data_IF_760008204449
#
_entry.id   IF_760008204449
#
_cell.length_a   1.000
_cell.length_b   1.000
_cell.length_c   1.000
_cell.angle_alpha   90.00
_cell.angle_beta   90.00
_cell.angle_gamma   90.00
#
_symmetry.space_group_name_H-M   'P 1'
#
loop_
_entity.id
_entity.type
_entity.pdbx_description
1 polymer ?
#
# COMPACT_ATOMS: atom_id res chain seq x y z
N UNK A 1 -1.63 -25.45 -31.57
CA UNK A 1 -1.57 -24.28 -30.92
C UNK A 1 -2.64 -24.54 -29.79
N UNK A 2 -1.66 -24.51 -27.90
CA UNK A 2 -2.58 -24.62 -27.11
C UNK A 2 -3.12 -23.05 -26.83
N UNK A 3 -4.09 -23.03 -26.41
CA UNK A 3 -4.89 -21.71 -26.10
C UNK A 3 -4.73 -21.80 -24.50
N UNK A 4 -3.83 -20.82 -23.76
CA UNK A 4 -3.82 -20.49 -22.92
C UNK A 4 -5.44 -20.47 -21.92
N UNK A 5 -6.19 -21.00 -21.26
CA UNK A 5 -7.64 -20.00 -20.09
C UNK A 5 -7.12 -18.74 -20.23
N UNK A 6 -7.41 -17.92 -20.03
CA UNK A 6 -7.70 -16.44 -19.14
C UNK A 6 -7.52 -16.95 -17.88
N UNK A 7 -6.28 -16.75 -17.43
CA UNK A 7 -6.39 -16.85 -15.85
C UNK A 7 -7.52 -15.65 -15.10
N UNK A 8 -8.60 -16.30 -15.13
CA UNK A 8 -9.60 -15.68 -14.27
C UNK A 8 -8.67 -14.51 -13.30
N UNK A 9 -7.98 -13.33 -13.59
CA UNK A 9 -7.83 -12.09 -12.54
C UNK A 9 -8.66 -12.31 -11.45
N UNK A 10 -7.97 -12.44 -9.85
CA UNK A 10 -8.62 -12.55 -9.24
C UNK A 10 -9.00 -10.89 -8.95
N UNK A 11 -10.60 -10.70 -9.37
CA UNK A 11 -10.79 -9.47 -8.75
C UNK A 11 -9.79 -8.66 -7.44
N UNK A 12 -9.16 -8.24 -7.84
CA UNK A 12 -8.14 -7.18 -6.87
C UNK A 12 -9.29 -6.21 -6.47
N UNK A 13 -9.86 -6.22 -5.58
CA UNK A 13 -10.40 -5.02 -5.33
C UNK A 13 -9.50 -3.73 -5.11
N UNK A 14 -8.64 -3.18 -6.17
CA UNK A 14 -7.92 -1.95 -5.82
C UNK A 14 -8.67 -0.66 -4.68
N UNK A 15 -8.35 -0.88 -3.53
CA UNK A 15 -8.41 -0.01 -2.67
C UNK A 15 -7.88 0.89 -2.70
N UNK A 16 -8.07 2.45 -3.56
CA UNK A 16 -7.81 3.66 -3.45
C UNK A 16 -7.82 4.55 -2.07
N UNK A 17 -6.73 4.90 -1.33
CA UNK A 17 -7.46 5.26 0.02
C UNK A 17 -7.08 7.10 -0.51
N UNK A 18 -8.79 6.95 -0.13
CA UNK A 18 -8.92 8.83 -0.29
C UNK A 18 -8.80 9.23 0.99
N UNK A 19 -8.33 10.57 1.17
CA UNK A 19 -8.00 11.45 1.90
C UNK A 19 -7.02 10.70 3.16
N UNK A 20 -6.43 10.08 2.90
CA UNK A 20 -5.71 9.30 4.03
C UNK A 20 -4.39 10.30 4.53
N UNK A 21 -4.82 10.37 6.29
CA UNK A 21 -4.15 11.38 6.82
C UNK A 21 -2.79 10.58 7.27
N UNK A 22 -1.86 11.35 7.21
CA UNK A 22 -0.26 10.75 7.80
C UNK A 22 -0.55 10.64 9.37
N UNK A 23 -0.14 9.49 10.29
CA UNK A 23 0.31 10.02 11.41
C UNK A 23 0.80 9.35 11.89
N UNK A 24 2.30 8.68 11.29
CA UNK A 24 3.55 8.88 11.52
C UNK A 24 4.68 9.55 11.25
N UNK A 25 5.71 9.66 11.66
CA UNK A 25 7.07 10.09 10.88
C UNK A 25 7.43 9.53 9.51
N UNK A 26 7.60 11.14 8.49
CA UNK A 26 7.79 10.69 7.10
C UNK A 26 9.30 9.86 6.98
N UNK A 27 9.21 8.77 6.22
CA UNK A 27 10.39 7.61 5.98
C UNK A 27 11.34 7.64 5.02
N UNK A 28 10.58 8.90 4.26
CA UNK A 28 11.59 9.64 3.29
C UNK A 28 10.78 9.81 2.22
N UNK A 29 11.29 10.71 0.77
CA UNK A 29 10.37 11.44 -0.41
C UNK A 29 10.14 10.50 -1.18
N UNK A 30 9.17 10.46 -2.08
CA UNK A 30 8.90 10.17 -3.12
C UNK A 30 8.12 11.13 -3.99
N UNK A 31 8.04 10.98 -5.57
CA UNK A 31 8.06 11.89 -6.21
C UNK A 31 7.69 13.41 -5.77
N UNK A 32 8.55 14.11 -4.71
CA UNK A 32 8.32 15.09 -4.09
C UNK A 32 7.27 15.05 -2.89
N UNK A 33 6.71 14.44 -2.83
CA UNK A 33 6.08 14.00 -1.74
C UNK A 33 6.72 13.59 -0.53
N UNK A 34 6.13 13.59 0.81
CA UNK A 34 6.75 12.83 1.82
C UNK A 34 6.13 11.39 2.33
N UNK A 35 6.65 10.24 2.23
CA UNK A 35 6.28 8.92 2.34
C UNK A 35 6.00 9.12 4.29
N UNK A 36 4.76 9.24 4.36
CA UNK A 36 4.50 8.76 5.94
C UNK A 36 4.57 7.10 6.21
N UNK A 37 5.50 7.05 7.26
CA UNK A 37 5.30 5.73 8.06
C UNK A 37 3.87 4.98 8.23
N UNK A 38 3.21 5.96 8.01
CA UNK A 38 1.61 5.06 8.56
C UNK A 38 0.51 5.92 8.14
N UNK A 39 -0.57 6.24 7.87
CA UNK A 39 -1.42 6.84 7.01
C UNK A 39 -2.97 6.11 8.00
N UNK A 40 -3.75 7.07 8.08
CA UNK A 40 -5.31 6.72 8.69
C UNK A 40 -6.33 6.91 7.69
N UNK A 41 -7.45 6.57 7.81
CA UNK A 41 -8.36 6.90 6.89
C UNK A 41 -9.59 7.98 7.28
N UNK A 42 -10.46 8.33 7.27
CA UNK A 42 -11.36 9.14 7.42
C UNK A 42 -12.37 7.79 8.61
N UNK A 43 -12.70 6.62 8.22
CA UNK A 43 -13.10 5.65 9.21
C UNK A 43 -12.15 5.34 10.34
N UNK A 44 -10.89 5.63 10.59
CA UNK A 44 -10.28 5.38 11.72
C UNK A 44 -9.36 3.97 11.47
N UNK A 45 -9.01 3.53 10.33
CA UNK A 45 -8.14 2.42 10.19
C UNK A 45 -7.30 3.05 9.61
N UNK A 46 -5.76 2.38 10.42
CA UNK A 46 -4.71 2.58 10.22
C UNK A 46 -3.72 1.53 9.50
N UNK A 47 -3.05 2.25 8.43
CA UNK A 47 -2.65 1.46 6.88
C UNK A 47 -0.87 1.76 6.94
N UNK A 48 0.07 0.94 6.98
CA UNK A 48 1.48 1.23 7.55
C UNK A 48 2.19 0.98 5.84
N UNK A 49 2.84 2.21 5.49
CA UNK A 49 3.95 1.24 4.61
C UNK A 49 4.45 0.75 4.23
N UNK A 50 4.20 -0.09 2.89
CA UNK A 50 4.60 -1.63 2.71
C UNK A 50 5.79 -1.09 1.45
N UNK A 51 5.40 -0.15 0.65
CA UNK A 51 6.53 0.09 -0.20
C UNK A 51 5.62 0.94 -1.57
N UNK A 52 6.54 0.68 -2.55
CA UNK A 52 6.24 1.72 -3.89
C UNK A 52 5.65 0.60 -5.07
N UNK A 53 4.27 1.09 -5.62
CA UNK A 53 3.67 0.45 -6.64
C UNK A 53 4.79 0.05 -8.12
N UNK A 54 4.92 -1.26 -7.90
CA UNK A 54 5.70 -1.30 -9.41
C UNK A 54 4.95 -0.68 -10.42
N UNK A 55 5.36 0.24 -11.52
CA UNK A 55 4.85 0.83 -12.52
C UNK A 55 4.99 -0.09 -13.93
N UNK A 56 3.77 -0.10 -14.89
CA UNK A 56 4.20 -0.56 -16.20
C UNK A 56 5.14 0.44 -16.77
N UNK A 57 5.32 -0.03 -17.99
CA UNK A 57 5.90 0.89 -19.24
C UNK A 57 5.11 1.99 -19.41
N UNK A 58 3.54 1.50 -19.63
CA UNK A 58 2.89 2.46 -20.01
C UNK A 58 2.31 3.75 -18.88
N UNK A 59 2.78 3.41 -17.42
CA UNK A 59 3.04 4.91 -16.30
C UNK A 59 1.59 4.13 -15.75
N UNK A 60 0.93 3.30 -16.32
CA UNK A 60 -0.20 2.53 -14.59
C UNK A 60 0.47 2.45 -13.67
N UNK A 61 -0.20 1.91 -12.62
CA UNK A 61 0.13 0.87 -12.34
C UNK A 61 0.25 -0.52 -12.04
N UNK A 62 1.09 -1.33 -12.05
CA UNK A 62 0.93 -2.51 -12.13
C UNK A 62 0.44 -3.59 -11.12
N UNK A 63 -0.88 -3.72 -10.66
CA UNK A 63 -2.06 -4.15 -10.81
C UNK A 63 -1.91 -5.40 -10.24
N UNK A 64 -1.29 -6.35 -11.13
CA UNK A 64 -1.15 -7.81 -11.21
C UNK A 64 -0.13 -7.93 -10.03
N UNK A 65 0.91 -7.39 -9.90
CA UNK A 65 1.86 -7.57 -9.27
C UNK A 65 1.60 -6.86 -7.28
N UNK A 66 0.25 -6.65 -7.22
CA UNK A 66 0.17 -6.51 -6.32
C UNK A 66 -0.53 -7.63 -5.17
N UNK A 67 -0.33 -7.39 -3.99
CA UNK A 67 -0.48 -8.49 -3.05
C UNK A 67 -1.85 -8.08 -2.18
N UNK A 68 -2.73 -9.74 -1.98
CA UNK A 68 -4.07 -8.88 -1.33
C UNK A 68 -3.91 -8.22 -0.35
N UNK A 69 -4.55 -7.79 0.23
CA UNK A 69 -4.52 -6.61 1.28
C UNK A 69 -3.11 -5.27 1.37
N UNK A 70 -2.84 -4.79 0.29
CA UNK A 70 -2.57 -4.14 -0.19
C UNK A 70 -3.23 -3.18 -0.78
N UNK A 71 -2.69 -1.63 -0.57
CA UNK A 71 -3.97 -0.57 -0.75
C UNK A 71 -2.44 0.92 -1.52
N UNK A 72 -3.53 0.75 -2.43
CA UNK A 72 -2.46 2.25 -3.35
C UNK A 72 -2.87 3.41 -2.90
N UNK A 73 -2.04 4.28 -1.82
CA UNK A 73 -2.18 6.18 -2.16
C UNK A 73 -1.21 6.87 -3.11
N UNK A 74 -2.27 7.37 -4.22
CA UNK A 74 -1.28 8.54 -5.07
C UNK A 74 -0.15 9.40 -4.14
N UNK A 75 0.53 9.01 -5.17
CA UNK A 75 1.16 8.69 -6.59
C UNK A 75 0.81 7.42 -6.51
N UNK A 76 1.49 6.46 -6.01
CA UNK A 76 2.05 5.20 -6.14
C UNK A 76 2.49 4.56 -4.72
N UNK A 77 2.19 4.46 -3.84
CA UNK A 77 3.17 4.64 -2.04
C UNK A 77 1.67 2.98 -2.06
N UNK A 78 2.43 2.12 -1.82
CA UNK A 78 1.48 0.98 -0.82
C UNK A 78 1.84 0.80 0.18
N UNK A 79 0.57 0.49 1.03
CA UNK A 79 0.16 0.61 2.20
C UNK A 79 -0.43 -0.90 2.42
N UNK A 80 -0.19 -0.81 3.68
CA UNK A 80 -1.11 -2.79 4.17
C UNK A 80 -1.95 -1.91 5.41
N UNK A 81 -2.93 -2.55 5.87
CA UNK A 81 -4.20 -2.38 6.87
C UNK A 81 -3.74 -2.79 7.91
N UNK A 82 -2.70 -2.17 9.08
CA UNK A 82 -2.56 -2.79 10.17
C UNK A 82 -3.22 -3.15 10.86
N UNK A 83 -3.89 -4.87 10.78
CA UNK A 83 -4.40 -5.28 11.30
C UNK A 83 -3.66 -5.55 12.80
N UNK A 84 -4.07 -4.89 13.73
CA UNK A 84 -3.65 -4.69 14.93
C UNK A 84 -3.02 -6.26 15.56
N UNK A 85 -1.85 -6.46 15.51
CA UNK A 85 -1.48 -7.56 16.33
C UNK A 85 -1.03 -6.06 17.60
N UNK A 86 -1.28 -6.59 18.53
CA UNK A 86 -1.18 -5.85 19.76
C UNK A 86 1.27 -5.66 20.46
N UNK A 87 0.90 -4.45 19.96
CA UNK A 87 2.60 -4.12 21.20
C UNK A 87 3.15 -5.31 21.27
N UNK A 88 4.30 -5.49 20.83
CA UNK A 88 5.80 -5.57 21.07
C UNK A 88 7.46 -5.30 20.43
N UNK A 89 7.40 -4.20 19.65
CA UNK A 89 8.25 -3.36 19.23
C UNK A 89 9.10 -2.16 20.24
N UNK A 90 8.36 -2.08 21.44
CA UNK A 90 8.78 -1.09 22.51
C UNK A 90 10.03 -1.38 23.20
N UNK A 91 10.54 -2.56 23.42
CA UNK A 91 11.66 -3.06 24.45
C UNK A 91 12.95 -4.18 24.05
N UNK A 92 13.40 -3.51 22.62
CA UNK A 92 14.66 -3.68 22.23
C UNK A 92 15.62 -2.75 21.98
N UNK A 93 15.50 -1.65 22.87
CA UNK A 93 16.62 -0.64 22.70
C UNK A 93 16.66 -0.24 24.17
N UNK A 94 17.27 -1.11 25.00
CA UNK A 94 17.88 -0.51 26.41
C UNK A 94 19.38 -0.73 26.84
#
# INVERSE_FOLDING_TARGET
>A
MPFAPPQRGRSIEYFILHDAKPTGQSVGLYANREIPESVVDDFGRRYVFAGIAPRRQNGDFDVDALRSGEFILKPGLLYRIERRQPSWFGSLFR
#
